data_IF_200857189780
#
_entry.id   IF_200857189780
#
_cell.length_a   1.000
_cell.length_b   1.000
_cell.length_c   1.000
_cell.angle_alpha   90.00
_cell.angle_beta   90.00
_cell.angle_gamma   90.00
#
_symmetry.space_group_name_H-M   'P 1'
#
loop_
_entity.id
_entity.type
_entity.pdbx_description
1 polymer ?
#
# COMPACT_ATOMS: atom_id res chain seq x y z
N UNK A 1 -11.80 -18.20 18.94
CA UNK A 1 -11.40 -16.97 17.70
C UNK A 1 -12.39 -15.86 18.11
N UNK A 2 -12.23 -14.38 18.16
CA UNK A 2 -13.04 -13.56 18.00
C UNK A 2 -13.16 -12.69 16.95
N UNK A 3 -13.67 -12.17 16.02
CA UNK A 3 -13.43 -11.24 14.47
C UNK A 3 -14.08 -10.06 14.79
N UNK A 4 -13.68 -9.29 13.93
CA UNK A 4 -14.34 -7.87 13.96
C UNK A 4 -14.35 -7.20 11.87
N UNK A 5 -15.29 -7.17 11.73
CA UNK A 5 -15.64 -6.05 10.88
C UNK A 5 -15.09 -5.07 10.16
N UNK A 6 -14.30 -4.16 9.94
CA UNK A 6 -14.21 -3.11 9.57
C UNK A 6 -15.06 -2.34 8.60
N UNK A 7 -15.77 -1.02 9.11
CA UNK A 7 -16.77 -0.42 8.20
C UNK A 7 -16.25 0.81 7.67
N UNK A 8 -14.63 1.08 7.66
CA UNK A 8 -14.08 1.87 6.56
C UNK A 8 -13.81 1.11 5.57
N UNK A 9 -14.15 2.35 4.80
CA UNK A 9 -13.14 2.09 3.53
C UNK A 9 -12.37 2.57 2.97
N UNK A 10 -11.72 3.50 4.19
CA UNK A 10 -10.25 3.75 4.01
C UNK A 10 -9.11 3.45 4.78
N UNK A 11 -8.49 2.41 3.66
CA UNK A 11 -7.14 1.72 4.47
C UNK A 11 -6.22 2.42 5.27
N UNK A 12 -6.18 3.42 5.33
CA UNK A 12 -5.17 4.16 6.33
C UNK A 12 -5.99 4.16 7.63
N UNK A 13 -7.29 3.97 8.01
CA UNK A 13 -8.09 3.73 9.41
C UNK A 13 -8.20 2.18 9.51
N UNK A 14 -8.20 0.99 8.40
CA UNK A 14 -8.03 0.10 8.85
C UNK A 14 -6.63 -0.69 8.70
N UNK A 15 -5.45 -0.16 8.59
CA UNK A 15 -4.64 -0.49 9.05
C UNK A 15 -4.07 0.09 10.29
N UNK A 16 -4.53 1.18 10.55
CA UNK A 16 -4.66 1.47 12.04
C UNK A 16 -5.63 0.83 13.22
N UNK A 17 -7.04 0.60 12.67
CA UNK A 17 -7.52 -0.52 13.18
C UNK A 17 -6.92 -1.76 13.62
N UNK A 18 -5.97 -2.81 12.69
CA UNK A 18 -5.43 -3.46 12.31
C UNK A 18 -4.28 -3.42 13.75
N UNK A 19 -3.02 -2.27 13.54
CA UNK A 19 -2.44 -1.77 14.66
C UNK A 19 -3.06 -1.56 16.10
N UNK A 20 -3.68 -0.99 15.68
CA UNK A 20 -4.49 -0.93 17.36
C UNK A 20 -4.74 -2.16 18.03
N UNK A 21 -5.54 -2.88 17.38
CA UNK A 21 -5.99 -4.44 17.98
C UNK A 21 -5.24 -5.50 18.15
N UNK A 22 -3.45 -5.19 17.35
CA UNK A 22 -2.59 -6.04 17.49
C UNK A 22 -1.88 -5.84 19.03
N UNK A 23 -2.02 -4.39 19.34
CA UNK A 23 -1.55 -3.67 20.56
C UNK A 23 -2.15 -3.81 21.79
N UNK A 24 -3.76 -3.47 21.67
CA UNK A 24 -4.65 -3.03 22.94
C UNK A 24 -5.59 -4.37 23.31
N UNK A 25 -5.74 -5.63 22.26
CA UNK A 25 -6.29 -6.49 22.50
C UNK A 25 -6.20 -7.14 23.38
N UNK A 26 -6.38 -7.32 24.68
CA UNK A 26 -6.05 -8.57 25.37
C UNK A 26 -7.09 -9.36 25.78
N UNK A 27 -6.88 -10.49 24.80
CA UNK A 27 -7.05 -11.75 25.45
C UNK A 27 -6.24 -12.66 24.67
N UNK A 28 -6.28 -14.15 25.11
CA UNK A 28 -5.63 -15.00 24.76
C UNK A 28 -6.16 -15.99 23.54
N UNK A 29 -7.17 -15.26 22.94
CA UNK A 29 -7.79 -15.68 21.80
C UNK A 29 -7.14 -14.99 20.63
N UNK A 30 -7.06 -16.02 19.49
CA UNK A 30 -6.98 -14.91 18.62
C UNK A 30 -7.82 -14.14 18.01
N UNK A 31 -7.60 -12.96 17.10
CA UNK A 31 -8.52 -12.43 16.34
C UNK A 31 -8.33 -12.17 14.98
N UNK A 32 -9.95 -12.35 14.11
CA UNK A 32 -10.00 -12.37 12.52
C UNK A 32 -10.38 -11.17 12.21
N UNK A 33 -9.31 -10.35 11.82
CA UNK A 33 -9.99 -9.35 11.06
C UNK A 33 -10.20 -9.20 9.66
N UNK A 34 -11.47 -8.40 9.42
CA UNK A 34 -12.05 -8.63 7.92
C UNK A 34 -12.25 -7.00 7.60
N UNK A 35 -11.65 -6.90 6.37
CA UNK A 35 -11.49 -5.03 5.94
C UNK A 35 -11.90 -5.40 3.97
N UNK A 36 -12.33 -3.92 4.03
CA UNK A 36 -12.27 -3.71 2.32
C UNK A 36 -11.88 -2.08 2.40
N UNK A 37 -12.06 -1.52 1.26
CA UNK A 37 -11.19 -0.30 0.74
C UNK A 37 -11.24 0.35 -0.35
N UNK A 38 -11.20 1.70 -0.72
CA UNK A 38 -11.48 1.91 -1.79
C UNK A 38 -10.10 2.21 -2.17
N UNK A 39 -9.96 2.43 -3.99
CA UNK A 39 -8.52 1.74 -4.55
C UNK A 39 -7.41 2.43 -4.05
N UNK A 40 -6.33 1.85 -3.73
CA UNK A 40 -5.51 2.17 -2.99
C UNK A 40 -4.52 1.55 -2.91
N UNK A 41 -2.93 1.92 -3.11
CA UNK A 41 -1.29 1.36 -2.81
C UNK A 41 -1.21 1.08 -1.45
N UNK A 42 -0.59 -0.33 -0.98
CA UNK A 42 -0.21 -0.09 -0.11
C UNK A 42 1.32 -0.72 -0.03
N UNK A 43 2.12 0.09 -0.17
CA UNK A 43 3.75 -0.03 0.74
C UNK A 43 4.23 -0.91 1.43
N UNK A 44 4.95 -1.99 1.43
CA UNK A 44 5.61 -2.59 2.16
C UNK A 44 6.70 -1.83 2.99
N UNK A 45 6.91 -2.30 4.44
CA UNK A 45 7.67 -1.41 5.33
C UNK A 45 9.07 -0.66 4.68
N UNK A 46 9.67 -1.38 3.88
CA UNK A 46 11.07 -1.02 3.74
C UNK A 46 11.30 -1.01 1.65
N UNK A 47 9.78 -0.51 1.16
CA UNK A 47 10.35 0.22 -0.24
C UNK A 47 10.04 1.38 -0.43
N UNK A 48 11.02 1.58 -1.65
CA UNK A 48 10.55 2.97 -2.62
C UNK A 48 9.77 2.73 -3.53
N UNK A 49 8.49 3.94 -2.91
CA UNK A 49 7.06 4.26 -3.33
C UNK A 49 7.86 4.95 -4.53
N UNK A 50 8.70 5.62 -4.94
CA UNK A 50 9.13 6.43 -6.23
C UNK A 50 9.60 5.10 -7.36
N UNK A 51 10.22 4.09 -6.91
CA UNK A 51 10.74 3.05 -8.00
C UNK A 51 9.65 2.04 -8.06
N UNK A 52 8.61 1.52 -7.44
CA UNK A 52 7.66 0.57 -7.42
C UNK A 52 6.34 0.72 -7.95
N UNK A 53 5.71 2.05 -7.90
CA UNK A 53 4.53 3.03 -8.29
C UNK A 53 4.78 4.11 -8.87
N UNK A 54 3.60 4.24 -9.85
CA UNK A 54 3.46 5.20 -11.09
C UNK A 54 2.42 6.01 -10.00
N UNK A 55 3.53 7.69 -9.19
CA UNK A 55 2.29 8.71 -8.41
C UNK A 55 1.26 9.09 -9.07
N UNK A 56 2.18 9.96 -10.24
CA UNK A 56 1.14 10.19 -10.97
C UNK A 56 0.12 9.98 -11.51
N UNK A 57 0.14 8.54 -11.91
CA UNK A 57 -1.57 7.63 -11.85
C UNK A 57 -2.13 7.58 -10.70
N UNK A 58 -1.43 7.38 -9.51
CA UNK A 58 -2.02 7.70 -7.97
C UNK A 58 -2.70 9.27 -7.93
N UNK A 59 -1.96 9.94 -8.16
CA UNK A 59 -2.76 11.40 -8.18
C UNK A 59 -4.04 11.94 -9.30
N UNK A 60 -3.76 11.31 -10.33
CA UNK A 60 -4.66 11.48 -11.04
C UNK A 60 -6.05 10.87 -11.44
N UNK A 61 -6.38 9.61 -10.59
CA UNK A 61 -7.07 8.86 -10.21
C UNK A 61 -7.63 8.47 -8.55
N UNK A 62 -6.81 9.88 -7.78
CA UNK A 62 -6.98 9.41 -6.66
C UNK A 62 -7.13 8.29 -5.77
N UNK A 63 -5.90 7.60 -6.39
CA UNK A 63 -5.63 6.44 -5.40
C UNK A 63 -5.03 6.75 -4.26
N UNK A 64 -5.98 6.69 -3.05
CA UNK A 64 -4.74 6.35 -1.84
C UNK A 64 -3.36 5.95 -1.45
N UNK A 65 -2.31 6.45 -1.35
CA UNK A 65 -0.92 6.15 -1.10
C UNK A 65 -1.10 5.73 0.41
N UNK A 66 -0.94 4.09 0.62
CA UNK A 66 0.23 4.44 2.71
C UNK A 66 1.17 3.41 2.80
N UNK A 67 1.42 3.08 4.01
CA UNK A 67 2.71 1.84 4.19
C UNK A 67 2.05 1.51 5.42
N UNK A 68 2.12 0.03 5.14
CA UNK A 68 2.07 -0.70 6.08
C UNK A 68 3.04 -1.03 7.12
N UNK A 69 3.11 -1.65 8.05
CA UNK A 69 4.09 -2.59 9.38
C UNK A 69 4.61 -3.54 8.78
N UNK A 70 3.80 -4.15 7.87
CA UNK A 70 4.62 -5.58 8.01
C UNK A 70 5.41 -5.28 6.52
N UNK A 71 6.63 -6.20 6.25
CA UNK A 71 7.54 -6.36 5.39
C UNK A 71 6.53 -7.04 4.02
N UNK A 72 7.15 -7.07 2.91
CA UNK A 72 6.90 -7.88 1.19
C UNK A 72 6.77 -6.44 0.14
N UNK A 73 6.04 -7.07 -0.60
CA UNK A 73 6.16 -5.92 -2.08
C UNK A 73 4.94 -5.40 -1.35
N UNK A 74 4.52 -4.15 -2.81
CA UNK A 74 3.72 -3.29 -3.09
C UNK A 74 2.18 -4.20 -3.00
N UNK A 75 1.22 -3.77 -2.93
CA UNK A 75 -0.12 -4.27 -3.53
C UNK A 75 -1.37 -2.82 -3.94
N UNK A 76 -1.98 -3.09 -4.65
CA UNK A 76 -3.03 -2.45 -4.77
C UNK A 76 -4.42 -3.46 -4.53
N UNK A 77 -5.37 -2.46 -4.00
CA UNK A 77 -6.84 -3.22 -3.59
C UNK A 77 -8.03 -2.19 -3.90
N UNK A 78 -8.91 -2.88 -4.58
CA UNK A 78 -10.00 -1.53 -4.49
C UNK A 78 -11.36 -2.74 -3.71
N UNK A 79 -12.05 -1.99 -4.71
CA UNK A 79 -13.40 -2.87 -3.35
C UNK A 79 -13.72 -4.12 -4.01
N UNK A 80 -13.10 -4.74 -5.10
CA UNK A 80 -12.99 -6.23 -5.52
C UNK A 80 -12.17 -6.86 -4.63
N UNK A 81 -11.53 -6.30 -3.96
CA UNK A 81 -10.18 -7.04 -2.61
C UNK A 81 -11.06 -7.00 -1.09
N UNK A 82 -11.08 -8.38 -0.45
CA UNK A 82 -11.12 -8.85 0.62
C UNK A 82 -10.10 -8.76 1.24
N UNK A 83 -9.42 -7.72 2.27
CA UNK A 83 -8.03 -7.96 2.92
C UNK A 83 -8.61 -8.70 4.69
N UNK A 84 -7.76 -9.43 5.04
CA UNK A 84 -8.14 -10.60 6.44
C UNK A 84 -6.35 -10.38 7.18
N UNK A 85 -6.64 -10.52 8.47
CA UNK A 85 -5.80 -10.46 9.35
C UNK A 85 -6.07 -11.65 10.52
N UNK A 86 -5.09 -12.26 10.64
CA UNK A 86 -5.04 -13.42 11.98
C UNK A 86 -4.13 -12.25 12.74
N UNK A 87 -4.71 -11.83 13.76
CA UNK A 87 -4.22 -11.45 15.32
C UNK A 87 -3.83 -12.36 16.32
N UNK A 88 -2.80 -12.76 16.38
CA UNK A 88 -2.07 -13.63 17.73
C UNK A 88 -0.90 -13.53 18.77
N UNK A 89 -1.02 -14.43 19.94
CA UNK A 89 0.05 -14.46 20.53
C UNK A 89 1.37 -14.74 20.01
N UNK A 90 2.18 -13.93 19.87
CA UNK A 90 3.61 -14.94 18.99
C UNK A 90 4.29 -16.12 19.50
N UNK A 91 3.40 -16.82 20.90
CA UNK A 91 3.75 -17.96 21.68
C UNK A 91 2.69 -18.68 20.35
N UNK A 92 1.85 -18.57 20.23
CA UNK A 92 1.14 -19.41 19.14
C UNK A 92 1.00 -19.58 18.36
N UNK A 93 1.46 -19.29 17.53
CA UNK A 93 2.52 -19.34 16.03
C UNK A 93 3.70 -18.49 15.24
N UNK A 94 4.73 -19.55 14.99
CA UNK A 94 6.04 -18.89 14.44
C UNK A 94 5.93 -17.92 13.37
N UNK A 95 6.46 -17.19 13.58
CA UNK A 95 6.82 -15.82 12.23
C UNK A 95 7.36 -16.65 11.23
N UNK A 96 6.34 -16.67 9.66
CA UNK A 96 6.85 -17.24 8.36
C UNK A 96 6.34 -18.71 8.50
N UNK A 97 5.16 -19.00 9.37
CA UNK A 97 3.94 -19.90 9.29
C UNK A 97 3.38 -19.44 8.28
N UNK A 98 3.22 -19.22 7.17
CA UNK A 98 2.45 -18.75 6.29
C UNK A 98 0.80 -19.54 5.96
N UNK A 99 1.58 -21.38 5.60
CA UNK A 99 0.67 -22.62 5.60
C UNK A 99 -0.57 -22.52 6.96
N UNK A 100 0.19 -22.69 7.83
CA UNK A 100 -0.65 -23.11 9.35
C UNK A 100 -1.55 -21.48 9.61
N UNK A 101 -1.39 -20.58 9.42
CA UNK A 101 -2.07 -19.16 9.49
C UNK A 101 -3.41 -19.35 8.98
N UNK A 102 -3.00 -19.34 7.56
CA UNK A 102 -3.83 -19.40 6.09
C UNK A 102 -4.82 -20.50 5.86
N UNK A 103 -4.55 -21.66 6.52
CA UNK A 103 -5.52 -23.34 6.84
C UNK A 103 -6.87 -22.95 6.71
N UNK A 104 -7.75 -22.18 7.36
CA UNK A 104 -9.01 -21.86 7.55
C UNK A 104 -9.49 -20.99 6.15
N UNK A 105 -8.58 -20.23 5.68
CA UNK A 105 -8.87 -19.29 4.66
C UNK A 105 -9.06 -20.58 3.32
N UNK A 106 -7.91 -21.21 3.36
CA UNK A 106 -8.03 -22.09 2.58
C UNK A 106 -9.01 -22.96 2.41
N UNK A 107 -9.10 -23.68 3.35
CA UNK A 107 -10.33 -24.62 3.78
C UNK A 107 -11.97 -23.88 3.07
N UNK A 108 -12.15 -23.19 3.74
CA UNK A 108 -13.33 -22.17 3.97
C UNK A 108 -13.55 -21.91 1.95
N UNK A 109 -12.63 -21.71 1.66
CA UNK A 109 -12.30 -21.43 -0.19
C UNK A 109 -12.69 -22.48 -0.69
N UNK A 110 -12.24 -23.70 -0.13
CA UNK A 110 -12.49 -25.12 -0.95
C UNK A 110 -13.94 -25.49 -0.63
N UNK A 111 -14.33 -25.33 0.38
CA UNK A 111 -15.77 -25.71 1.05
C UNK A 111 -16.67 -24.63 -0.29
N UNK A 112 -16.30 -23.69 -0.93
CA UNK A 112 -17.26 -22.64 -1.63
C UNK A 112 -16.80 -22.73 -3.19
N UNK A 113 -16.05 -23.64 -3.15
CA UNK A 113 -15.82 -24.20 -4.79
C UNK A 113 -14.64 -24.08 -5.32
N UNK A 114 -13.74 -23.09 -4.85
CA UNK A 114 -12.16 -23.09 -5.11
C UNK A 114 -11.41 -24.01 -4.80
N UNK A 115 -11.67 -25.82 -5.09
CA UNK A 115 -11.31 -26.89 -4.99
C UNK A 115 -9.92 -26.74 -4.68
N UNK A 116 -9.20 -25.87 -5.83
CA UNK A 116 -7.73 -26.18 -6.09
C UNK A 116 -7.01 -24.68 -6.02
N UNK A 117 -7.69 -24.30 -4.80
CA UNK A 117 -7.12 -23.16 -3.99
C UNK A 117 -5.67 -24.19 -3.12
N UNK A 118 -4.52 -23.41 -2.60
CA UNK A 118 -3.36 -23.86 -1.82
C UNK A 118 -1.87 -23.00 -1.49
N UNK A 119 -2.11 -22.90 -0.83
CA UNK A 119 -0.71 -22.23 0.09
C UNK A 119 0.39 -22.38 -1.34
N UNK A 120 1.19 -21.38 -1.64
CA UNK A 120 2.56 -21.98 -2.63
C UNK A 120 3.24 -20.69 -2.31
N UNK A 121 4.16 -20.74 -2.90
CA UNK A 121 5.75 -20.21 -3.02
C UNK A 121 6.54 -19.41 -1.26
N UNK A 122 6.22 -18.75 -0.62
CA UNK A 122 6.98 -18.13 0.32
C UNK A 122 5.81 -17.89 1.34
N UNK A 123 4.86 -16.85 1.01
CA UNK A 123 3.63 -15.72 1.39
C UNK A 123 2.32 -16.25 0.89
N UNK A 124 2.21 -16.39 -0.28
CA UNK A 124 0.95 -16.56 -0.93
C UNK A 124 -0.04 -18.26 -1.50
N UNK A 125 -1.09 -17.24 -1.87
CA UNK A 125 -1.95 -18.45 -2.37
C UNK A 125 -2.47 -18.32 -3.89
N UNK A 126 -2.83 -19.35 -4.57
CA UNK A 126 -2.53 -19.64 -5.56
C UNK A 126 -4.07 -20.36 -5.94
N UNK A 127 -4.84 -20.50 -7.20
CA UNK A 127 -5.51 -21.14 -7.71
C UNK A 127 -5.12 -21.53 -9.36
N UNK A 128 -4.92 -22.74 -9.60
CA UNK A 128 -4.83 -22.72 -11.09
C UNK A 128 -3.39 -22.62 -11.64
N UNK A 129 -1.90 -22.36 -10.17
CA UNK A 129 -0.96 -21.85 -10.40
C UNK A 129 -1.19 -19.80 -10.66
N UNK A 130 -2.50 -19.35 -10.91
CA UNK A 130 -2.53 -18.18 -10.02
C UNK A 130 -2.06 -17.33 -9.29
N UNK A 131 -1.92 -16.78 -8.36
CA UNK A 131 -1.79 -15.84 -7.72
C UNK A 131 -2.98 -15.14 -6.83
N UNK A 132 -4.09 -15.50 -6.14
CA UNK A 132 -5.30 -14.95 -5.74
C UNK A 132 -5.14 -13.87 -4.85
N UNK A 133 -3.77 -14.14 -3.94
CA UNK A 133 -3.57 -13.93 -2.06
C UNK A 133 -2.07 -13.64 -2.15
N UNK A 134 -2.19 -12.17 -1.81
CA UNK A 134 -0.01 -12.14 -1.19
C UNK A 134 -0.41 -11.90 0.53
N UNK A 135 0.50 -12.43 1.15
CA UNK A 135 0.39 -12.15 2.90
C UNK A 135 1.55 -11.61 3.17
N UNK A 136 1.71 -11.33 4.29
CA UNK A 136 2.61 -10.67 5.13
C UNK A 136 2.52 -10.88 6.48
N UNK A 137 2.96 -10.79 7.71
CA UNK A 137 3.12 -10.60 8.65
C UNK A 137 3.98 -10.08 9.33
N UNK A 138 3.57 -9.21 10.80
CA UNK A 138 4.56 -8.18 11.46
C UNK A 138 4.38 -9.08 12.97
N UNK A 139 5.47 -8.47 13.55
CA UNK A 139 5.57 -8.93 15.09
C UNK A 139 6.12 -7.93 15.66
N UNK A 140 5.75 -7.58 17.43
CA UNK A 140 5.56 -6.43 18.36
C UNK A 140 5.71 -6.65 19.38
N UNK A 141 6.75 -6.74 20.37
CA UNK A 141 6.82 -7.81 21.71
C UNK A 141 6.40 -9.16 21.37
N UNK A 142 5.18 -9.33 22.63
CA UNK A 142 4.12 -10.61 22.26
C UNK A 142 3.30 -11.18 21.41
N UNK A 143 2.99 -10.21 20.34
CA UNK A 143 2.08 -10.04 19.45
C UNK A 143 2.05 -10.42 17.72
N UNK A 144 1.95 -10.83 16.88
CA UNK A 144 2.08 -11.57 16.38
C UNK A 144 1.01 -10.74 14.60
N UNK A 145 0.83 -10.22 13.83
CA UNK A 145 -0.49 -10.28 12.86
C UNK A 145 0.13 -10.87 11.59
N UNK A 146 -0.64 -11.69 10.75
CA UNK A 146 -0.67 -12.32 9.46
C UNK A 146 -1.62 -12.14 8.63
N UNK A 147 -1.48 -10.79 7.90
CA UNK A 147 -2.95 -10.54 7.28
C UNK A 147 -2.35 -10.99 5.58
N UNK A 148 -2.97 -10.91 4.90
CA UNK A 148 -3.54 -11.24 3.54
C UNK A 148 -4.14 -10.68 2.68
N UNK A 149 -4.49 -10.68 1.23
CA UNK A 149 -5.69 -10.13 0.03
C UNK A 149 -6.28 -11.28 -0.24
N UNK A 150 -7.30 -11.21 -0.36
CA UNK A 150 -8.08 -12.19 -1.47
C UNK A 150 -8.97 -11.49 -2.46
N UNK A 151 -8.25 -11.40 -3.69
CA UNK A 151 -8.66 -10.84 -4.83
C UNK A 151 -9.81 -11.35 -5.26
N UNK A 152 -10.77 -11.09 -5.53
CA UNK A 152 -12.20 -11.54 -4.88
C UNK A 152 -12.82 -11.07 -6.57
N UNK A 153 -13.08 -10.01 -6.62
CA UNK A 153 -13.21 -9.51 -8.15
C UNK A 153 -12.29 -7.98 -8.37
N UNK A 154 -11.23 -8.15 -8.34
CA UNK A 154 -10.54 -6.62 -8.03
C UNK A 154 -10.82 -6.32 -9.98
N UNK A 155 -10.29 -5.00 -10.23
CA UNK A 155 -9.83 -4.64 -11.20
C UNK A 155 -8.30 -4.68 -11.94
N UNK A 156 -8.43 -6.05 -12.43
CA UNK A 156 -6.45 -6.41 -12.37
C UNK A 156 -5.99 -5.43 -13.86
N UNK A 157 -6.84 -5.05 -14.30
CA UNK A 157 -6.43 -3.89 -15.76
C UNK A 157 -5.88 -2.57 -15.04
N UNK A 158 -5.83 -2.31 -13.90
CA UNK A 158 -5.27 -1.39 -13.27
C UNK A 158 -3.70 -1.25 -12.97
N UNK A 159 -3.13 -2.74 -12.30
CA UNK A 159 -2.03 -3.56 -11.81
C UNK A 159 -1.15 -2.72 -12.42
N UNK A 160 -0.91 -3.45 -14.11
CA UNK A 160 -0.13 -2.63 -14.73
C UNK A 160 0.59 -1.06 -15.13
N UNK A 161 -0.84 -0.26 -14.50
CA UNK A 161 -0.63 0.87 -14.78
C UNK A 161 -0.19 1.39 -13.74
N UNK A 162 -0.22 0.88 -12.69
CA UNK A 162 0.21 0.99 -10.92
C UNK A 162 1.71 0.31 -10.69
N UNK A 163 1.54 -0.39 -10.62
CA UNK A 163 3.10 -1.50 -10.17
C UNK A 163 3.82 -1.39 -11.33
N UNK A 164 4.27 -0.31 -11.73
CA UNK A 164 5.48 0.25 -12.83
C UNK A 164 6.64 -0.19 -12.22
N UNK A 165 7.71 -0.81 -12.56
CA UNK A 165 8.69 -1.15 -12.44
C UNK A 165 9.80 0.21 -13.16
N UNK A 166 9.76 1.10 -12.76
CA UNK A 166 10.33 2.37 -12.77
C UNK A 166 10.90 2.18 -14.38
N UNK A 167 10.81 2.91 -15.47
CA UNK A 167 11.86 2.91 -16.20
C UNK A 167 12.66 3.66 -16.35
N UNK A 168 12.57 4.13 -15.73
CA UNK A 168 14.25 5.41 -15.16
C UNK A 168 14.76 4.98 -13.76
N UNK A 169 15.70 5.49 -13.68
CA UNK A 169 17.50 5.11 -13.49
C UNK A 169 16.87 5.70 -11.54
N UNK A 170 16.31 5.21 -10.85
CA UNK A 170 16.23 5.31 -9.72
C UNK A 170 17.18 4.28 -9.39
N UNK A 171 18.27 4.79 -8.11
CA UNK A 171 18.99 4.06 -7.59
C UNK A 171 18.56 3.84 -6.23
N UNK A 172 18.57 2.41 -5.72
CA UNK A 172 18.28 2.43 -3.89
C UNK A 172 18.59 0.99 -3.00
N UNK A 173 18.81 0.80 -2.48
CA UNK A 173 18.48 -0.25 -1.52
C UNK A 173 17.59 -1.22 -1.02
N UNK A 174 16.35 -0.29 -1.23
CA UNK A 174 14.77 -1.06 -1.31
C UNK A 174 14.36 -2.70 -1.69
N UNK A 175 13.58 -2.98 -1.21
CA UNK A 175 13.09 -4.08 -1.20
C UNK A 175 12.18 -4.03 -2.33
N UNK A 176 12.80 -4.71 -3.78
CA UNK A 176 11.77 -4.53 -5.17
C UNK A 176 10.90 -5.98 -4.81
N UNK A 177 9.37 -5.25 -5.70
CA UNK A 177 8.31 -6.24 -5.90
C UNK A 177 8.77 -7.48 -7.04
N UNK A 178 7.97 -8.51 -6.68
CA UNK A 178 8.32 -9.49 -7.97
C UNK A 178 7.60 -9.79 -8.85
N UNK A 179 7.04 -9.95 -10.03
CA UNK A 179 6.02 -9.75 -10.47
C UNK A 179 5.87 -10.90 -10.59
N UNK A 180 4.06 -11.32 -10.78
CA UNK A 180 3.48 -12.90 -10.90
C UNK A 180 2.23 -12.53 -11.44
N UNK A 181 1.95 -14.14 -12.50
CA UNK A 181 0.10 -14.15 -12.86
C UNK A 181 -0.63 -13.99 -11.58
N UNK A 182 -1.63 -13.44 -11.62
CA UNK A 182 -2.53 -13.01 -10.61
C UNK A 182 -4.11 -13.27 -11.60
N UNK A 183 -4.90 -13.79 -10.28
CA UNK A 183 -6.36 -13.99 -10.97
C UNK A 183 -7.26 -13.81 -9.92
N UNK A 184 -8.44 -13.25 -10.38
CA UNK A 184 -9.72 -13.00 -9.09
C UNK A 184 -9.96 -14.53 -8.83
N UNK A 185 -10.89 -14.95 -7.34
CA UNK A 185 -11.45 -15.87 -7.43
C UNK A 185 -12.61 -16.24 -7.29
N UNK A 186 -13.86 -15.36 -7.50
CA UNK A 186 -15.25 -15.19 -8.18
C UNK A 186 -15.35 -16.19 -8.72
N UNK A 187 -14.65 -16.55 -9.95
CA UNK A 187 -15.40 -17.18 -11.32
C UNK A 187 -14.68 -18.60 -10.69
N UNK A 188 -13.96 -19.34 -9.86
CA UNK A 188 -14.01 -20.60 -9.39
C UNK A 188 -14.61 -20.97 -8.13
N UNK A 189 -15.52 -19.59 -7.95
CA UNK A 189 -16.25 -20.16 -6.53
C UNK A 189 -17.56 -20.80 -7.33
N UNK A 190 -18.26 -21.43 -6.56
CA UNK A 190 -19.84 -22.31 -7.15
C UNK A 190 -20.37 -21.00 -6.87
N UNK A 191 -21.68 -21.08 -8.03
CA UNK A 191 -22.56 -19.60 -8.45
C UNK A 191 -23.13 -19.09 -7.11
N UNK A 192 -23.45 -19.61 -6.50
CA UNK A 192 -24.44 -19.15 -4.86
C UNK A 192 -23.09 -18.34 -3.57
N UNK A 193 -22.00 -18.21 -4.04
CA UNK A 193 -20.81 -17.56 -3.78
C UNK A 193 -20.30 -16.78 -4.49
N UNK A 194 -20.60 -16.75 -5.84
CA UNK A 194 -20.52 -15.39 -6.97
C UNK A 194 -21.20 -13.94 -6.82
N UNK A 195 -21.22 -13.57 -5.44
CA UNK A 195 -22.09 -12.24 -5.26
C UNK A 195 -21.69 -11.08 -6.36
N UNK A 196 -22.45 -10.30 -6.04
CA UNK A 196 -21.77 -9.28 -6.59
C UNK A 196 -21.19 -7.93 -6.12
N UNK A 197 -21.33 -7.83 -4.28
CA UNK A 197 -20.33 -7.28 -3.26
C UNK A 197 -19.56 -8.17 -3.13
N UNK A 198 -17.92 -7.70 -2.58
CA UNK A 198 -17.30 -8.58 -1.91
C UNK A 198 -17.27 -8.35 -0.41
N UNK A 199 -18.69 -7.78 0.12
CA UNK A 199 -19.19 -7.70 1.36
C UNK A 199 -19.67 -8.75 1.58
N UNK A 200 -20.44 -9.43 0.56
CA UNK A 200 -21.59 -10.75 0.63
C UNK A 200 -20.87 -11.89 0.73
N UNK A 201 -19.63 -12.12 0.08
CA UNK A 201 -18.38 -12.63 0.07
C UNK A 201 -17.90 -13.19 1.32
N UNK A 202 -17.66 -11.39 1.87
CA UNK A 202 -16.76 -11.66 3.26
C UNK A 202 -17.72 -12.45 4.16
N UNK A 203 -18.80 -11.92 4.25
CA UNK A 203 -19.82 -12.46 5.22
C UNK A 203 -19.74 -14.18 5.04
N UNK A 204 -20.12 -14.87 3.84
CA UNK A 204 -20.14 -15.70 3.57
C UNK A 204 -18.14 -16.76 3.69
N UNK A 205 -17.45 -15.94 3.95
CA UNK A 205 -16.35 -16.74 4.25
C UNK A 205 -16.25 -16.52 5.50
N UNK A 206 -16.62 -15.69 6.68
CA UNK A 206 -16.71 -16.05 7.80
C UNK A 206 -17.50 -16.98 8.34
N UNK A 207 -18.97 -17.43 7.49
CA UNK A 207 -19.66 -18.18 8.31
C UNK A 207 -19.17 -19.78 7.96
N UNK A 208 -18.00 -19.67 6.72
CA UNK A 208 -17.40 -20.83 6.40
C UNK A 208 -16.35 -21.49 6.96
N UNK A 209 -15.44 -20.23 7.73
CA UNK A 209 -14.68 -20.51 8.52
C UNK A 209 -15.53 -20.67 10.07
N UNK A 210 -15.90 -19.85 10.22
CA UNK A 210 -16.64 -20.43 11.81
C UNK A 210 -17.73 -22.00 12.01
N UNK A 211 -18.19 -22.20 10.57
CA UNK A 211 -18.61 -23.51 10.71
C UNK A 211 -20.32 -23.20 10.79
N UNK A 212 -20.59 -21.91 10.13
CA UNK A 212 -22.19 -21.86 10.65
C UNK A 212 -23.04 -21.31 9.66
N UNK A 213 -24.41 -21.06 9.69
CA UNK A 213 -24.72 -21.03 8.43
C UNK A 213 -25.84 -19.41 8.37
N UNK A 214 -25.20 -18.87 9.26
CA UNK A 214 -25.57 -17.37 9.71
C UNK A 214 -24.42 -16.86 10.42
N UNK A 215 -24.29 -15.23 10.20
CA UNK A 215 -23.53 -14.65 11.17
C UNK A 215 -23.99 -14.23 12.42
N UNK A 216 -25.02 -14.00 13.29
CA UNK A 216 -26.22 -14.58 14.00
C UNK A 216 -25.61 -15.26 15.42
N UNK A 217 -25.53 -16.38 14.34
CA UNK A 217 -24.99 -17.70 15.34
C UNK A 217 -23.73 -17.15 16.09
N UNK A 218 -22.71 -16.43 15.93
CA UNK A 218 -21.49 -15.89 16.07
C UNK A 218 -21.35 -14.56 16.74
N UNK A 219 -22.70 -13.88 16.88
CA UNK A 219 -22.86 -12.19 17.02
C UNK A 219 -21.93 -11.90 18.46
N UNK A 220 -22.04 -13.32 19.57
CA UNK A 220 -21.21 -13.40 20.46
C UNK A 220 -19.44 -13.20 20.53
N UNK A 221 -19.20 -13.72 19.38
CA UNK A 221 -17.49 -13.17 18.92
C UNK A 221 -17.35 -12.37 18.39
N UNK A 222 -18.44 -11.69 17.98
CA UNK A 222 -18.38 -10.18 17.24
C UNK A 222 -17.28 -9.30 18.73
N UNK A 223 -15.99 -8.40 17.86
CA UNK A 223 -15.76 -7.61 18.83
C UNK A 223 -15.88 -6.20 18.02
N UNK A 224 -16.57 -5.50 18.82
CA UNK A 224 -17.05 -3.71 18.71
C UNK A 224 -16.30 -2.59 19.28
N UNK A 225 -15.77 -1.63 18.52
CA UNK A 225 -14.80 -0.52 18.91
C UNK A 225 -15.52 0.13 19.46
N UNK A 226 -15.19 0.38 21.20
CA UNK A 226 -15.52 1.15 21.56
C UNK A 226 -15.39 2.56 20.82
N UNK A 227 -15.74 4.21 21.83
CA UNK A 227 -15.78 5.25 21.17
C UNK A 227 -14.24 5.71 21.26
N UNK A 228 -13.84 5.16 22.38
CA UNK A 228 -12.40 5.37 23.04
C UNK A 228 -11.64 4.66 21.99
N UNK A 229 -11.74 3.71 21.42
CA UNK A 229 -10.59 2.76 20.77
C UNK A 229 -10.67 3.68 19.60
N UNK A 230 -12.35 4.13 18.84
CA UNK A 230 -12.03 4.59 17.86
C UNK A 230 -11.25 6.06 17.97
N UNK A 231 -10.91 6.61 19.01
CA UNK A 231 -10.24 7.72 19.15
C UNK A 231 -8.88 7.40 18.71
N UNK A 232 -8.44 6.22 19.92
CA UNK A 232 -7.18 5.65 19.92
C UNK A 232 -6.60 5.78 18.29
N UNK A 233 -7.52 4.60 17.88
CA UNK A 233 -7.23 4.42 16.22
C UNK A 233 -7.21 6.28 15.46
N UNK A 234 -7.70 6.74 15.38
CA UNK A 234 -7.66 8.23 14.64
C UNK A 234 -6.08 8.95 14.83
N UNK A 235 -5.77 8.92 16.25
CA UNK A 235 -4.45 9.23 16.43
C UNK A 235 -3.39 8.24 15.58
N UNK A 236 -3.49 6.93 15.74
CA UNK A 236 -2.61 5.75 15.33
C UNK A 236 -2.70 6.28 13.24
N UNK A 237 -3.75 6.72 12.96
CA UNK A 237 -4.09 7.53 11.27
C UNK A 237 -3.25 8.87 11.26
N UNK A 238 -3.75 9.57 12.06
CA UNK A 238 -2.95 10.59 11.66
C UNK A 238 -1.35 11.13 12.22
N UNK A 239 -0.78 9.91 12.71
CA UNK A 239 0.85 9.88 13.21
C UNK A 239 1.36 9.21 12.14
N UNK A 240 0.75 8.41 11.50
CA UNK A 240 0.80 7.19 10.74
C UNK A 240 0.29 6.87 9.30
N UNK A 241 -0.68 6.35 9.28
CA UNK A 241 -0.88 6.19 7.70
C UNK A 241 -1.28 6.83 6.97
N UNK A 242 -1.92 8.53 7.51
CA UNK A 242 -2.02 9.82 6.85
C UNK A 242 -0.74 10.71 6.85
N UNK A 243 0.22 10.03 7.94
CA UNK A 243 1.41 10.71 7.78
C UNK A 243 2.45 10.51 6.49
N UNK A 244 2.89 11.23 5.67
CA UNK A 244 4.14 11.88 4.84
C UNK A 244 5.28 11.17 5.57
N UNK A 245 5.82 11.78 6.73
CA UNK A 245 6.98 11.47 7.23
C UNK A 245 7.09 10.04 7.65
N UNK A 246 5.81 8.99 7.35
CA UNK A 246 5.49 7.37 7.54
C UNK A 246 5.53 7.07 6.43
N UNK A 247 4.72 7.39 5.25
CA UNK A 247 4.52 7.35 4.23
C UNK A 247 5.66 7.17 3.18
N UNK A 248 6.42 8.19 2.83
CA UNK A 248 7.29 8.67 2.38
C UNK A 248 8.56 8.44 2.52
N UNK A 249 8.71 9.53 4.25
CA UNK A 249 9.95 9.48 4.76
C UNK A 249 10.48 8.13 5.48
N UNK A 250 9.94 7.21 5.48
CA UNK A 250 10.47 5.62 5.93
C UNK A 250 11.16 5.00 4.62
N UNK A 251 10.80 5.66 3.16
CA UNK A 251 11.99 5.42 1.84
C UNK A 251 13.40 5.30 2.21
N UNK A 252 13.73 4.26 1.89
CA UNK A 252 15.52 4.24 1.88
C UNK A 252 16.06 5.37 0.90
N UNK A 253 17.38 5.74 1.28
CA UNK A 253 17.86 6.97 0.56
C UNK A 253 17.92 6.19 -1.08
N UNK A 254 18.23 7.08 -1.73
CA UNK A 254 17.92 6.76 -3.20
C UNK A 254 17.92 8.57 -4.16
N UNK A 255 18.59 7.98 -5.13
CA UNK A 255 19.17 9.07 -6.01
C UNK A 255 18.24 8.86 -7.14
N UNK A 256 17.51 9.93 -7.66
CA UNK A 256 16.76 10.53 -9.20
C UNK A 256 17.56 11.47 -10.36
N UNK A 257 18.12 11.26 -11.22
CA UNK A 257 18.41 11.19 -12.33
C UNK A 257 17.20 12.02 -13.79
N UNK A 258 17.14 12.73 -14.08
CA UNK A 258 16.05 13.11 -14.90
C UNK A 258 16.45 14.43 -15.81
N UNK A 259 16.32 13.98 -17.16
CA UNK A 259 17.04 14.34 -17.96
C UNK A 259 16.13 14.79 -19.60
N UNK A 260 15.63 16.13 -19.62
CA UNK A 260 15.16 16.35 -20.76
C UNK A 260 16.04 17.54 -21.86
N UNK A 261 15.46 17.38 -23.22
CA UNK A 261 15.92 18.22 -23.82
C UNK A 261 14.51 18.93 -24.93
N UNK A 262 14.70 20.60 -24.63
CA UNK A 262 13.30 21.26 -25.22
C UNK A 262 13.94 22.03 -26.55
N UNK A 263 13.80 22.55 -27.30
CA UNK A 263 14.32 23.13 -28.28
C UNK A 263 14.29 24.69 -28.27
N UNK A 264 13.40 25.22 -27.55
CA UNK A 264 13.79 26.63 -26.62
C UNK A 264 14.37 26.96 -25.54
N UNK A 265 14.65 25.72 -24.76
CA UNK A 265 15.29 26.19 -23.82
C UNK A 265 16.71 25.03 -23.60
N UNK A 266 17.00 24.05 -24.31
CA UNK A 266 18.20 23.20 -24.40
C UNK A 266 18.01 22.20 -23.45
N UNK A 267 19.02 21.65 -22.97
CA UNK A 267 19.19 20.04 -22.16
C UNK A 267 19.15 21.08 -20.55
N UNK A 268 17.87 20.45 -19.70
CA UNK A 268 18.02 20.33 -18.19
C UNK A 268 18.13 18.98 -17.70
N UNK A 269 19.20 18.77 -17.08
CA UNK A 269 19.26 17.25 -16.47
C UNK A 269 19.40 18.01 -15.05
N UNK A 270 18.45 17.36 -14.02
CA UNK A 270 18.59 17.39 -12.52
C UNK A 270 18.89 16.13 -12.05
N UNK A 271 19.42 16.46 -11.10
CA UNK A 271 20.16 15.25 -10.29
C UNK A 271 20.10 15.47 -9.16
N UNK A 272 19.06 14.20 -8.08
CA UNK A 272 19.04 15.17 -6.90
C UNK A 272 18.89 13.56 -5.77
N UNK A 273 19.27 13.74 -4.66
CA UNK A 273 19.12 12.65 -3.76
C UNK A 273 18.07 13.03 -2.30
N UNK A 274 17.68 12.16 -2.01
CA UNK A 274 16.60 11.83 -0.78
C UNK A 274 17.17 11.74 0.30
N UNK A 275 16.79 11.91 1.86
CA UNK A 275 17.17 11.46 3.11
C UNK A 275 15.70 11.64 3.70
N UNK A 276 15.27 10.15 4.10
CA UNK A 276 13.86 10.47 5.09
C UNK A 276 12.54 11.04 3.97
N UNK A 277 12.64 10.86 2.61
CA UNK A 277 11.64 11.50 1.73
C UNK A 277 11.64 12.95 1.28
N UNK A 278 12.72 13.31 1.82
CA UNK A 278 13.14 15.05 1.97
C UNK A 278 14.11 15.50 0.73
N UNK A 279 14.35 16.04 -0.03
CA UNK A 279 15.87 16.30 -1.01
C UNK A 279 16.75 16.96 0.07
N UNK A 280 17.89 16.06 0.11
CA UNK A 280 18.99 16.13 0.55
C UNK A 280 19.90 16.72 -0.42
N UNK A 281 19.95 16.84 -1.36
CA UNK A 281 20.71 17.46 -2.76
C UNK A 281 20.61 17.81 -4.01
N UNK A 282 20.32 18.23 -4.24
CA UNK A 282 20.00 19.14 -5.96
C UNK A 282 20.76 19.64 -6.84
N UNK A 283 20.51 19.36 -7.78
CA UNK A 283 21.61 20.06 -9.06
C UNK A 283 20.89 19.89 -10.26
N UNK A 284 21.05 21.13 -11.20
CA UNK A 284 20.37 21.75 -11.88
C UNK A 284 21.74 21.44 -13.51
N UNK A 285 22.14 20.51 -13.88
CA UNK A 285 22.98 21.16 -15.11
C UNK A 285 22.13 21.05 -16.59
N UNK A 286 22.74 22.18 -17.50
CA UNK A 286 22.14 22.06 -19.01
C UNK A 286 23.09 23.03 -19.75
N UNK A 287 22.28 23.07 -20.82
CA UNK A 287 23.41 24.59 -21.49
C UNK A 287 21.98 25.08 -22.16
N UNK A 288 21.07 25.44 -21.06
CA UNK A 288 19.78 26.72 -20.57
C UNK A 288 20.73 27.58 -20.35
N UNK A 289 19.46 28.80 -20.75
CA UNK A 289 19.73 30.36 -19.78
C UNK A 289 19.32 30.56 -19.05
N UNK A 290 19.46 31.58 -18.36
CA UNK A 290 18.50 32.30 -17.42
C UNK A 290 19.50 33.35 -16.90
N UNK A 291 18.66 34.41 -16.34
CA UNK A 291 18.27 35.69 -15.93
C UNK A 291 19.04 35.97 -14.33
N UNK A 292 18.61 34.96 -13.98
CA UNK A 292 18.87 34.52 -12.46
C UNK A 292 19.77 33.05 -12.21
N UNK A 293 21.01 32.73 -11.51
CA UNK A 293 21.49 31.86 -10.52
C UNK A 293 20.65 30.60 -10.50
N UNK A 294 20.61 29.37 -11.18
CA UNK A 294 19.94 28.49 -10.48
C UNK A 294 19.99 27.81 -9.14
N UNK A 295 20.98 28.10 -8.72
CA UNK A 295 21.84 27.54 -7.14
C UNK A 295 20.41 28.62 -6.12
N UNK A 296 19.69 29.11 -6.51
CA UNK A 296 18.55 29.88 -5.78
C UNK A 296 17.08 28.96 -5.98
N UNK A 297 17.22 28.45 -6.79
CA UNK A 297 16.04 27.16 -7.29
C UNK A 297 16.26 26.34 -6.41
N UNK A 298 17.60 25.75 -6.52
CA UNK A 298 18.05 24.77 -5.81
C UNK A 298 18.19 24.73 -4.42
N UNK A 299 18.07 25.83 -3.65
CA UNK A 299 18.73 26.36 -1.86
C UNK A 299 16.80 26.30 -1.83
N UNK A 300 15.75 26.57 -2.75
CA UNK A 300 14.45 26.57 -2.74
C UNK A 300 13.58 25.29 -2.22
N UNK A 301 14.03 23.91 -3.41
CA UNK A 301 13.97 23.11 -2.96
C UNK A 301 14.43 21.81 -2.23
N UNK A 302 15.75 22.68 -1.38
CA UNK A 302 16.03 22.02 -0.31
C UNK A 302 15.71 21.51 0.31
N UNK A 303 15.90 20.30 1.40
CA UNK A 303 14.59 20.08 2.50
C UNK A 303 13.34 20.00 2.43
N UNK A 304 12.87 19.98 1.06
CA UNK A 304 11.51 20.00 0.56
C UNK A 304 11.22 18.41 0.58
N UNK A 305 10.01 17.83 1.47
CA UNK A 305 9.73 16.57 0.63
C UNK A 305 9.29 16.36 -0.73
N UNK A 306 10.41 15.04 -0.97
CA UNK A 306 9.76 14.90 -2.48
C UNK A 306 8.70 14.44 -3.06
N UNK A 307 7.32 15.48 -2.95
CA UNK A 307 6.04 14.99 -3.36
C UNK A 307 5.55 16.17 -4.00
N UNK A 308 4.25 15.52 -5.31
CA UNK A 308 4.46 16.69 -6.38
C UNK A 308 3.39 18.04 -5.99
N UNK A 309 2.76 17.84 -4.41
CA UNK A 309 2.18 18.91 -3.79
C UNK A 309 3.39 19.92 -3.19
N UNK A 310 3.83 19.66 -2.66
CA UNK A 310 4.92 19.95 -1.67
C UNK A 310 6.12 20.70 -2.35
N UNK A 311 5.92 20.22 -3.41
CA UNK A 311 7.43 20.97 -4.50
C UNK A 311 6.38 21.99 -5.21
N UNK A 312 5.35 21.57 -6.01
CA UNK A 312 4.23 22.62 -5.90
C UNK A 312 4.02 24.02 -5.28
N UNK A 313 4.24 23.84 -3.93
CA UNK A 313 3.99 25.01 -3.19
C UNK A 313 5.08 25.61 -2.80
N UNK A 314 6.36 24.58 -3.03
CA UNK A 314 7.72 25.49 -2.95
C UNK A 314 7.91 26.33 -3.98
N UNK A 315 7.23 26.31 -4.89
CA UNK A 315 7.39 26.98 -6.29
C UNK A 315 6.47 28.11 -6.28
N UNK A 316 5.33 28.35 -5.63
CA UNK A 316 4.50 29.54 -5.80
C UNK A 316 4.85 30.63 -5.78
N UNK A 317 5.64 30.98 -4.73
CA UNK A 317 6.43 32.17 -5.24
C UNK A 317 7.47 32.57 -5.57
N UNK A 318 7.99 31.41 -6.57
CA UNK A 318 9.05 31.67 -7.63
C UNK A 318 8.92 31.31 -9.05
N UNK A 319 9.11 31.94 -9.96
CA UNK A 319 9.04 31.75 -11.54
C UNK A 319 10.31 31.57 -12.26
N UNK A 320 10.32 29.59 -12.09
CA UNK A 320 10.90 29.17 -12.46
C UNK A 320 11.78 29.60 -14.19
N UNK A 321 11.31 30.00 -14.77
CA UNK A 321 11.41 30.58 -16.27
C UNK A 321 12.57 31.78 -15.79
N UNK A 322 12.78 32.25 -14.85
CA UNK A 322 13.52 33.71 -14.64
C UNK A 322 15.43 32.30 -14.25
N UNK A 323 15.39 31.34 -13.51
CA UNK A 323 16.62 30.76 -13.76
C UNK A 323 16.80 30.40 -14.69
N UNK A 324 16.09 29.16 -15.57
CA UNK A 324 15.58 28.17 -16.81
C UNK A 324 14.94 28.93 -17.69
N UNK A 325 15.86 29.55 -18.67
CA UNK A 325 14.65 30.09 -19.40
C UNK A 325 13.82 29.69 -20.51
N UNK A 326 11.93 29.93 -20.94
CA UNK A 326 11.88 29.42 -21.04
C UNK A 326 10.91 27.98 -20.69
N UNK A 327 11.07 27.53 -19.52
CA UNK A 327 11.24 26.77 -18.70
C UNK A 327 10.64 27.50 -17.51
N UNK A 328 9.14 26.63 -17.54
CA UNK A 328 7.73 27.07 -16.39
C UNK A 328 8.30 25.56 -15.17
N UNK A 329 7.32 26.69 -14.21
CA UNK A 329 7.36 25.69 -13.03
C UNK A 329 6.43 24.14 -13.37
N UNK A 330 5.39 23.74 -14.46
CA UNK A 330 5.06 23.10 -14.87
C UNK A 330 5.79 22.03 -15.24
N UNK A 331 6.91 22.73 -16.08
CA UNK A 331 7.71 22.02 -16.89
C UNK A 331 8.96 20.68 -15.79
N UNK A 332 8.83 22.04 -15.06
CA UNK A 332 9.97 21.58 -13.69
C UNK A 332 8.93 20.39 -13.09
N UNK A 333 7.97 20.60 -12.44
CA UNK A 333 7.12 19.09 -12.18
C UNK A 333 7.36 18.28 -13.01
N UNK A 334 6.79 18.01 -14.05
CA UNK A 334 7.04 17.18 -15.21
C UNK A 334 8.71 16.50 -14.98
N UNK A 335 9.54 17.66 -15.02
CA UNK A 335 10.75 16.76 -15.29
C UNK A 335 10.63 15.92 -13.82
N UNK A 336 10.52 16.06 -12.83
CA UNK A 336 11.03 15.51 -11.65
C UNK A 336 9.88 14.48 -11.12
N UNK A 337 8.47 14.47 -11.42
CA UNK A 337 7.46 13.82 -11.60
C UNK A 337 6.94 13.21 -13.09
#
# INVERSE_FOLDING_TARGET
MRYHIMESLDIRRNLATEEYLMNSFDSDEPLFLLYIQKPCVIIGRNQNSYEEIDLNYLREKNVTLTRRTSGGGAVYDDLGNLSFSFVTSKNAMKFGEYESITSPIITALRKMGATKAEVGGRNDMYIEGMKFSGNAMYTKKNRLYSHGTLMYDVDLSVLDKILTVSKEKIESKATKSVKKSVTNLKPFLKEKYQFEKTADFRDALICEVYQVDDLQEIEDKRVDLTKKDEQNIEQIVQNRYANDDWVYGETPRFSVKRRIRLPKVGIVDVRLSTLHGRINEIRFYGDFFGQKDVSILEQQLLGQKFIYEEIKNALNDMTVSDYIFHFNNEDLLALLF
#
